data_IF_193564525673
#
_entry.id   IF_193564525673
#
_cell.length_a   1.000
_cell.length_b   1.000
_cell.length_c   1.000
_cell.angle_alpha   90.00
_cell.angle_beta   90.00
_cell.angle_gamma   90.00
#
_symmetry.space_group_name_H-M   'P 1'
#
loop_
_entity.id
_entity.type
_entity.pdbx_description
1 polymer ?
#
# COMPACT_ATOMS: atom_id res chain seq x y z
N UNK A 1 -24.67 -28.31 -17.17
CA UNK A 1 -23.13 -28.51 -16.59
C UNK A 1 -22.92 -30.49 -16.40
N UNK A 2 -21.89 -30.68 -17.08
CA UNK A 2 -21.91 -32.19 -16.55
C UNK A 2 -21.21 -32.35 -15.13
N UNK A 3 -20.31 -33.13 -14.79
CA UNK A 3 -19.71 -33.69 -13.53
C UNK A 3 -18.01 -33.09 -13.71
N UNK A 4 -17.96 -33.00 -14.66
CA UNK A 4 -16.34 -32.42 -14.85
C UNK A 4 -16.42 -31.13 -15.17
N UNK A 5 -17.02 -30.73 -15.78
CA UNK A 5 -17.34 -29.10 -16.17
C UNK A 5 -17.44 -28.64 -14.36
N UNK A 6 -18.08 -29.12 -13.53
CA UNK A 6 -18.33 -28.09 -12.23
C UNK A 6 -16.77 -28.48 -11.50
N UNK A 7 -15.99 -30.00 -11.72
CA UNK A 7 -14.82 -30.10 -11.30
C UNK A 7 -13.86 -28.88 -11.46
N UNK A 8 -13.68 -29.04 -13.10
CA UNK A 8 -12.69 -27.88 -13.33
C UNK A 8 -12.77 -26.47 -13.53
N UNK A 9 -14.44 -25.88 -13.07
CA UNK A 9 -15.18 -24.69 -13.09
C UNK A 9 -14.93 -24.42 -11.32
N UNK A 10 -14.94 -25.08 -10.74
CA UNK A 10 -14.07 -25.23 -9.11
C UNK A 10 -13.27 -25.62 -8.95
N UNK A 11 -11.86 -25.86 -9.73
CA UNK A 11 -10.69 -25.99 -9.53
C UNK A 11 -10.06 -24.63 -10.16
N UNK A 12 -10.98 -23.87 -11.76
CA UNK A 12 -10.65 -22.64 -12.15
C UNK A 12 -10.77 -21.49 -11.02
N UNK A 13 -11.93 -21.54 -10.44
CA UNK A 13 -12.34 -20.78 -8.94
C UNK A 13 -11.16 -20.85 -7.69
N UNK A 14 -10.78 -22.33 -7.52
CA UNK A 14 -9.90 -22.62 -6.30
C UNK A 14 -8.71 -21.74 -7.04
N UNK A 15 -8.56 -21.57 -8.37
CA UNK A 15 -7.17 -21.28 -8.96
C UNK A 15 -7.19 -19.86 -8.94
N UNK A 16 -8.42 -19.21 -8.96
CA UNK A 16 -8.66 -17.79 -8.77
C UNK A 16 -8.74 -17.50 -7.94
N UNK A 17 -8.63 -18.22 -6.59
CA UNK A 17 -8.52 -17.98 -4.88
C UNK A 17 -7.24 -18.34 -4.18
N UNK A 18 -5.89 -18.57 -5.61
CA UNK A 18 -4.63 -18.37 -5.53
C UNK A 18 -4.65 -17.57 -4.70
N UNK A 19 -4.24 -17.15 -3.41
CA UNK A 19 -3.30 -16.41 -2.00
C UNK A 19 -2.19 -15.86 -3.39
N UNK A 20 -2.23 -14.26 -3.59
CA UNK A 20 -1.18 -13.88 -3.98
C UNK A 20 -0.32 -13.74 -2.84
N UNK A 21 0.74 -14.97 -2.58
CA UNK A 21 1.61 -14.55 -1.23
C UNK A 21 2.78 -13.94 -1.72
N UNK A 22 3.01 -13.15 -0.56
CA UNK A 22 4.27 -12.30 -1.03
C UNK A 22 5.12 -13.19 -1.25
N UNK A 23 5.89 -13.09 -2.07
CA UNK A 23 7.16 -13.58 -2.00
C UNK A 23 8.13 -13.15 -1.61
N UNK A 24 9.06 -14.51 -0.77
CA UNK A 24 10.10 -13.94 0.33
C UNK A 24 11.24 -12.86 -0.21
N UNK A 25 11.77 -11.82 0.03
CA UNK A 25 12.61 -11.00 -0.30
C UNK A 25 13.91 -10.99 0.39
N UNK A 26 15.00 -10.72 0.06
CA UNK A 26 16.49 -10.43 0.06
C UNK A 26 16.64 -9.37 0.32
N UNK A 27 17.63 -8.73 0.90
CA UNK A 27 18.24 -7.42 0.69
C UNK A 27 19.84 -8.28 0.39
N UNK A 28 20.57 -7.58 -0.64
CA UNK A 28 21.69 -7.57 -1.17
C UNK A 28 22.35 -5.91 -1.11
N UNK A 29 22.92 -5.88 0.73
CA UNK A 29 23.65 -4.42 0.56
C UNK A 29 24.65 -3.72 0.05
N UNK A 30 25.62 -5.06 0.00
CA UNK A 30 27.09 -4.76 -0.55
C UNK A 30 27.35 -5.50 -1.96
N UNK A 31 25.94 -5.57 -2.64
CA UNK A 31 25.91 -5.48 -4.28
C UNK A 31 27.16 -6.56 -4.00
N UNK A 32 27.27 -7.51 -3.66
CA UNK A 32 28.08 -8.44 -4.08
C UNK A 32 27.58 -10.27 -4.40
N UNK A 33 26.01 -10.09 -4.21
CA UNK A 33 25.48 -11.51 -4.71
C UNK A 33 25.14 -12.41 -3.57
N UNK A 34 25.52 -11.57 -1.96
CA UNK A 34 25.39 -12.44 -0.89
C UNK A 34 24.19 -12.11 -0.55
N UNK A 35 23.15 -13.37 -0.06
CA UNK A 35 21.78 -12.66 0.59
C UNK A 35 21.72 -12.90 1.96
N UNK A 36 21.83 -11.32 2.52
CA UNK A 36 21.84 -10.75 3.70
C UNK A 36 21.01 -11.16 4.66
N UNK A 37 19.71 -10.71 4.55
CA UNK A 37 18.44 -10.67 5.21
C UNK A 37 17.45 -11.44 4.14
N UNK A 38 16.75 -12.65 4.53
CA UNK A 38 15.32 -13.00 4.22
C UNK A 38 14.03 -12.59 4.84
N UNK A 39 13.17 -12.16 4.45
CA UNK A 39 11.90 -11.50 5.07
C UNK A 39 10.63 -11.38 3.90
N UNK A 40 9.36 -10.86 4.04
CA UNK A 40 8.44 -10.82 3.37
C UNK A 40 7.67 -9.78 3.89
N UNK A 41 8.04 -8.69 4.83
CA UNK A 41 7.35 -7.48 5.24
C UNK A 41 8.06 -6.42 5.93
N UNK A 42 8.13 -5.16 5.54
CA UNK A 42 8.86 -4.59 6.59
C UNK A 42 7.92 -3.83 7.73
N UNK A 43 8.63 -3.69 8.37
CA UNK A 43 7.06 -3.32 9.89
C UNK A 43 7.68 -2.01 10.28
N UNK A 44 6.86 -1.30 10.05
CA UNK A 44 6.81 0.16 10.26
C UNK A 44 7.23 0.77 11.82
N UNK A 45 7.62 1.54 12.32
CA UNK A 45 7.93 1.99 13.88
C UNK A 45 6.47 2.83 13.95
N UNK A 46 6.48 2.62 15.24
CA UNK A 46 4.72 3.70 15.39
C UNK A 46 5.28 5.18 14.53
N UNK A 47 4.34 5.79 14.22
CA UNK A 47 4.56 7.15 13.43
C UNK A 47 3.25 7.75 13.61
N UNK A 48 2.82 9.15 13.71
CA UNK A 48 2.38 10.31 13.74
C UNK A 48 1.98 10.52 12.50
N UNK A 49 1.20 9.91 11.34
CA UNK A 49 0.39 10.97 10.08
C UNK A 49 -0.47 12.08 10.62
N UNK A 50 -0.29 12.62 9.28
CA UNK A 50 -0.94 14.35 9.26
C UNK A 50 -2.20 13.92 8.26
N UNK A 51 -3.61 14.16 8.55
CA UNK A 51 -4.48 14.12 7.84
C UNK A 51 -4.94 15.52 7.36
N UNK A 52 -5.06 15.98 6.49
CA UNK A 52 -5.29 17.55 5.71
C UNK A 52 -6.92 17.61 4.95
N UNK A 53 -7.52 17.90 5.99
CA UNK A 53 -8.91 18.00 5.06
C UNK A 53 -9.40 19.48 4.24
N UNK A 54 -9.94 19.44 2.67
CA UNK A 54 -10.17 20.81 2.51
C UNK A 54 -11.70 20.90 2.64
N UNK A 55 -11.94 21.50 3.23
CA UNK A 55 -13.13 22.81 3.20
C UNK A 55 -12.80 23.62 1.80
N UNK A 56 -14.35 23.04 1.41
CA UNK A 56 -13.98 23.82 0.23
C UNK A 56 -15.06 25.40 0.48
N UNK A 57 -15.62 25.38 1.73
CA UNK A 57 -17.57 26.17 1.72
C UNK A 57 -16.63 27.30 2.86
N UNK A 58 -15.50 26.51 3.97
CA UNK A 58 -14.96 27.30 5.17
C UNK A 58 -16.19 27.05 6.38
N UNK A 59 -16.78 26.11 6.18
CA UNK A 59 -17.74 25.81 7.37
C UNK A 59 -17.36 25.88 8.91
N UNK A 60 -16.03 25.19 8.14
CA UNK A 60 -15.36 24.58 9.39
C UNK A 60 -15.41 22.93 10.02
N UNK A 61 -16.56 22.72 9.03
CA UNK A 61 -17.08 20.76 9.31
C UNK A 61 -16.59 20.38 8.28
N UNK A 62 -16.33 18.95 8.61
CA UNK A 62 -16.05 17.86 7.13
C UNK A 62 -17.25 16.96 7.48
N UNK A 63 -17.78 16.58 6.22
CA UNK A 63 -18.34 15.56 5.94
C UNK A 63 -18.15 14.64 4.90
N UNK A 64 -19.18 13.67 4.70
CA UNK A 64 -19.26 12.41 3.58
C UNK A 64 -18.31 12.85 2.06
N UNK A 65 -17.63 12.92 1.41
CA UNK A 65 -17.38 13.54 0.41
C UNK A 65 -15.58 14.39 0.11
N UNK A 66 -16.01 15.06 1.61
CA UNK A 66 -14.96 15.71 1.62
C UNK A 66 -13.39 15.77 1.05
N UNK A 67 -12.60 16.51 0.21
CA UNK A 67 -10.85 16.15 -0.23
C UNK A 67 -10.39 15.58 1.20
N UNK A 68 -9.77 14.65 1.30
CA UNK A 68 -7.96 14.34 2.22
C UNK A 68 -7.31 13.57 1.66
N UNK A 69 -6.28 14.24 2.49
CA UNK A 69 -4.82 14.37 2.21
C UNK A 69 -4.49 13.89 2.99
N UNK A 70 -3.90 12.29 3.15
CA UNK A 70 -3.45 12.12 4.75
C UNK A 70 -1.34 11.63 4.18
N UNK A 71 -0.45 12.03 4.92
CA UNK A 71 1.07 12.33 5.14
C UNK A 71 1.68 12.04 6.34
N UNK A 72 2.53 11.20 5.81
CA UNK A 72 3.11 10.43 7.08
C UNK A 72 5.19 9.65 7.09
N UNK A 73 6.11 10.06 7.71
CA UNK A 73 7.21 9.77 7.44
C UNK A 73 7.61 9.53 8.84
N UNK A 74 8.82 8.39 8.28
CA UNK A 74 9.39 7.44 9.38
C UNK A 74 10.43 6.41 9.23
N UNK A 75 10.26 5.52 9.86
CA UNK A 75 11.40 4.60 9.80
C UNK A 75 10.82 2.83 9.86
N UNK A 76 11.74 2.65 8.68
CA UNK A 76 11.30 0.78 9.12
C UNK A 76 12.01 0.19 10.25
N UNK A 77 11.26 0.05 11.24
CA UNK A 77 11.41 -0.40 12.41
C UNK A 77 12.27 -2.37 12.38
N UNK A 78 11.58 -2.69 11.78
CA UNK A 78 12.17 -4.16 11.18
C UNK A 78 11.96 -5.24 10.01
N UNK A 79 12.45 -6.02 9.98
CA UNK A 79 12.39 -6.71 8.67
C UNK A 79 11.12 -8.70 9.49
N UNK A 80 9.96 -8.76 9.05
CA UNK A 80 9.43 -9.77 9.28
C UNK A 80 9.12 -11.30 8.39
N UNK A 81 9.06 -11.96 8.29
CA UNK A 81 9.90 -12.71 9.75
C UNK A 81 10.93 -12.71 8.82
N UNK A 82 12.32 -12.56 9.96
CA UNK A 82 13.64 -12.91 9.56
C UNK A 82 14.19 -14.39 9.45
N UNK A 83 14.22 -14.73 8.52
CA UNK A 83 14.32 -16.52 8.53
C UNK A 83 16.02 -16.76 8.66
N UNK A 84 16.81 -16.16 8.54
CA UNK A 84 18.18 -16.45 9.39
C UNK A 84 18.82 -15.99 10.04
N UNK A 85 20.02 -16.24 10.92
CA UNK A 85 20.53 -15.89 11.64
C UNK A 85 20.82 -14.37 10.83
N UNK A 86 21.46 -12.88 11.61
CA UNK A 86 21.82 -11.82 11.70
C UNK A 86 23.09 -11.84 11.16
N UNK A 87 23.68 -11.26 9.95
CA UNK A 87 24.54 -11.10 8.94
C UNK A 87 25.13 -10.23 10.38
N UNK A 88 26.53 -9.90 9.85
CA UNK A 88 27.55 -9.04 10.56
C UNK A 88 27.27 -7.48 10.32
N UNK A 89 26.17 -7.26 9.47
CA UNK A 89 25.81 -5.94 9.07
C UNK A 89 24.07 -5.97 8.61
N UNK A 90 23.72 -6.41 9.90
CA UNK A 90 22.07 -6.36 10.27
C UNK A 90 21.51 -4.90 9.82
N UNK A 91 19.96 -5.09 9.38
CA UNK A 91 19.18 -4.44 9.70
C UNK A 91 19.25 -3.34 10.83
N UNK A 92 18.87 -2.13 10.72
CA UNK A 92 19.06 -1.00 11.77
C UNK A 92 20.01 -1.29 12.64
N UNK A 93 21.61 -1.91 12.01
CA UNK A 93 23.20 -1.59 12.65
C UNK A 93 23.41 -0.87 11.69
N UNK A 94 24.66 -1.67 10.43
CA UNK A 94 24.76 -1.31 9.20
C UNK A 94 24.00 0.09 8.23
N UNK A 95 22.79 -0.74 8.36
CA UNK A 95 21.84 0.17 7.06
C UNK A 95 20.25 -0.20 7.67
N UNK A 96 19.54 1.17 6.85
CA UNK A 96 17.96 1.12 7.03
C UNK A 96 17.28 1.96 6.09
N UNK A 97 16.24 1.64 6.66
CA UNK A 97 15.10 2.47 5.38
C UNK A 97 14.34 3.58 6.17
N UNK A 98 14.29 4.56 5.30
CA UNK A 98 13.28 5.88 5.83
C UNK A 98 11.67 5.50 4.66
N UNK A 99 10.93 5.80 5.47
CA UNK A 99 10.09 6.20 4.79
C UNK A 99 9.15 7.60 4.38
N UNK A 100 8.22 7.63 3.39
CA UNK A 100 7.58 9.17 3.40
C UNK A 100 6.35 8.89 2.41
N UNK A 101 5.19 8.76 2.57
CA UNK A 101 4.25 8.98 2.13
C UNK A 101 3.24 10.33 1.90
N UNK A 102 2.77 10.06 0.78
CA UNK A 102 1.14 11.12 0.85
C UNK A 102 0.13 10.42 -0.06
N UNK A 103 -1.34 10.30 0.04
CA UNK A 103 -2.18 10.30 -0.25
C UNK A 103 -3.16 10.85 -0.46
N UNK A 104 -4.23 10.62 -1.61
CA UNK A 104 -5.29 11.37 -1.73
C UNK A 104 -6.66 10.73 -1.87
N UNK A 105 -7.55 11.43 -1.49
CA UNK A 105 -9.22 10.47 -1.49
C UNK A 105 -10.18 12.04 -0.88
N UNK A 106 -11.39 10.52 -0.47
CA UNK A 106 -12.43 11.16 0.03
C UNK A 106 -12.67 11.06 1.46
N UNK A 107 -13.20 11.16 2.33
CA UNK A 107 -13.80 10.96 3.77
C UNK A 107 -14.37 10.59 3.50
N UNK A 108 -14.76 9.92 4.76
CA UNK A 108 -16.01 8.64 5.18
C UNK A 108 -16.34 9.31 6.19
N UNK A 109 -17.62 8.70 6.88
CA UNK A 109 -17.84 8.52 7.97
C UNK A 109 -18.52 7.03 8.29
N UNK A 110 -17.43 6.20 8.94
CA UNK A 110 -17.53 4.81 9.60
C UNK A 110 -18.65 4.91 10.32
N UNK A 111 -18.93 6.12 11.32
CA UNK A 111 -20.24 5.76 11.85
C UNK A 111 -20.83 7.19 12.30
N UNK A 112 -21.84 7.53 12.01
CA UNK A 112 -22.86 8.97 11.94
C UNK A 112 -23.54 8.40 12.54
N UNK A 113 -24.22 9.47 13.90
CA UNK A 113 -24.79 8.68 14.82
C UNK A 113 -26.09 8.95 14.82
N UNK A 114 -26.24 10.78 14.06
CA UNK A 114 -27.27 11.21 13.83
C UNK A 114 -27.82 11.64 12.73
N UNK A 115 -26.89 10.84 11.55
CA UNK A 115 -27.35 10.41 9.94
C UNK A 115 -27.70 11.47 9.60
N UNK A 116 -26.54 12.67 9.47
CA UNK A 116 -26.36 14.09 8.79
C UNK A 116 -25.57 14.03 8.25
N UNK A 117 -24.46 13.31 7.56
CA UNK A 117 -23.74 13.32 6.64
C UNK A 117 -22.36 14.10 7.30
N UNK A 118 -22.19 14.16 8.39
CA UNK A 118 -21.44 15.65 9.36
C UNK A 118 -20.92 15.10 10.16
N UNK A 119 -19.85 15.00 10.35
CA UNK A 119 -18.61 14.56 11.56
C UNK A 119 -19.05 15.61 12.69
N UNK A 120 -19.46 14.50 13.61
CA UNK A 120 -19.80 15.29 15.08
C UNK A 120 -18.71 14.46 16.53
N UNK A 121 -17.75 14.83 16.59
CA UNK A 121 -17.21 14.23 17.99
C UNK A 121 -18.07 14.20 18.99
N UNK A 122 -18.86 14.86 19.48
CA UNK A 122 -19.35 14.83 20.80
C UNK A 122 -20.83 13.96 20.62
N UNK A 123 -21.24 13.30 19.11
CA UNK A 123 -22.09 12.15 18.92
C UNK A 123 -21.31 10.87 18.90
N UNK A 124 -19.85 11.31 18.64
CA UNK A 124 -19.11 10.29 18.33
C UNK A 124 -18.97 9.17 17.22
N UNK A 125 -18.97 9.85 16.81
CA UNK A 125 -18.77 9.97 14.98
C UNK A 125 -17.31 9.35 14.40
N UNK A 126 -17.17 8.20 13.92
CA UNK A 126 -15.91 8.06 13.71
C UNK A 126 -15.73 8.67 12.16
N UNK A 127 -14.58 9.61 11.21
CA UNK A 127 -14.09 10.10 10.43
C UNK A 127 -12.69 9.09 9.67
N UNK A 128 -13.47 8.29 8.50
CA UNK A 128 -12.53 7.55 8.03
C UNK A 128 -12.39 8.24 6.58
N UNK A 129 -10.97 7.27 6.07
CA UNK A 129 -10.68 8.07 4.52
C UNK A 129 -11.10 6.80 3.64
N UNK A 130 -11.00 7.16 2.00
CA UNK A 130 -10.96 6.17 1.16
C UNK A 130 -10.12 6.88 0.43
N UNK A 131 -8.32 6.14 0.26
CA UNK A 131 -7.28 6.88 -0.82
C UNK A 131 -7.83 6.08 -2.14
N UNK A 132 -7.59 6.73 -3.23
CA UNK A 132 -7.56 6.20 -4.38
C UNK A 132 -6.39 6.76 -5.01
N UNK A 133 -5.34 7.27 -4.68
CA UNK A 133 -3.95 8.06 -5.42
C UNK A 133 -2.74 8.25 -4.41
N UNK A 134 -2.02 8.37 -4.25
CA UNK A 134 -1.23 8.93 -3.88
C UNK A 134 0.52 8.17 -3.87
N UNK A 135 1.57 8.16 -3.19
CA UNK A 135 2.79 7.65 -3.20
C UNK A 135 3.12 7.30 -2.03
N UNK A 136 4.17 5.80 -1.67
CA UNK A 136 5.03 5.75 -0.56
C UNK A 136 6.64 5.51 -1.14
N UNK A 137 7.32 6.16 -0.27
CA UNK A 137 8.62 6.15 -1.26
C UNK A 137 9.69 6.10 0.32
N UNK A 138 10.37 4.84 -0.07
CA UNK A 138 11.36 4.48 0.85
C UNK A 138 12.91 5.03 0.08
N UNK A 139 13.52 5.31 1.32
CA UNK A 139 14.99 5.62 1.18
C UNK A 139 15.93 4.79 2.06
N UNK A 140 17.10 4.50 1.54
CA UNK A 140 18.19 4.08 2.09
C UNK A 140 19.10 4.84 3.16
N UNK A 141 19.09 4.81 4.40
CA UNK A 141 19.93 5.29 4.97
C UNK A 141 21.53 4.91 5.61
N UNK A 142 22.51 5.27 5.80
CA UNK A 142 23.43 5.06 5.95
C UNK A 142 23.76 5.99 7.35
N UNK A 143 24.35 5.51 8.67
CA UNK A 143 24.48 5.93 9.60
C UNK A 143 23.21 7.32 10.45
N UNK A 144 22.23 6.90 9.52
CA UNK A 144 20.84 8.20 9.93
C UNK A 144 21.05 8.91 8.84
N UNK A 145 21.72 9.08 7.96
CA UNK A 145 21.73 9.81 6.79
C UNK A 145 20.97 9.06 5.67
N UNK A 146 20.32 10.24 4.65
CA UNK A 146 19.73 9.03 3.57
C UNK A 146 20.33 9.40 2.52
N UNK A 147 20.51 8.22 1.68
CA UNK A 147 21.63 8.28 0.33
C UNK A 147 21.28 8.12 -1.05
N UNK A 148 19.92 7.52 -0.93
CA UNK A 148 18.94 7.63 -2.18
C UNK A 148 17.47 7.20 -1.96
N UNK A 149 17.04 6.90 -2.78
CA UNK A 149 15.30 6.40 -3.09
C UNK A 149 15.78 4.58 -3.86
N UNK A 150 15.47 3.70 -2.88
CA UNK A 150 15.21 2.47 -3.45
C UNK A 150 14.17 2.09 -3.77
N UNK A 151 13.10 1.94 -2.90
CA UNK A 151 11.82 2.16 -3.47
C UNK A 151 10.82 2.72 -3.85
N UNK A 152 10.00 3.18 -4.62
CA UNK A 152 9.00 3.72 -4.99
C UNK A 152 7.51 2.84 -5.16
N UNK A 153 6.40 3.67 -4.55
CA UNK A 153 5.05 2.62 -4.64
C UNK A 153 3.31 3.55 -5.20
N UNK A 154 3.36 3.34 -6.05
CA UNK A 154 1.94 4.48 -6.37
C UNK A 154 1.02 3.76 -5.88
N UNK A 155 -0.07 4.26 -5.07
CA UNK A 155 -1.04 3.77 -3.92
C UNK A 155 -1.98 3.86 -5.14
N UNK A 156 -2.74 2.52 -5.61
CA UNK A 156 -4.19 2.53 -6.29
C UNK A 156 -5.20 2.39 -6.01
N UNK A 157 -5.30 2.04 -4.46
CA UNK A 157 -6.90 2.04 -3.96
C UNK A 157 -6.51 1.89 -2.47
N UNK A 158 -7.80 1.87 -1.51
CA UNK A 158 -7.81 1.30 -0.36
C UNK A 158 -8.85 1.34 -0.05
N UNK A 159 -9.02 0.45 1.00
CA UNK A 159 -10.45 -0.22 2.37
C UNK A 159 -9.80 -0.17 3.54
N UNK A 160 -11.09 0.08 3.92
CA UNK A 160 -11.55 0.62 5.75
C UNK A 160 -12.24 -0.42 6.24
N UNK A 161 -12.38 -1.04 7.27
CA UNK A 161 -13.10 -1.86 8.29
C UNK A 161 -13.22 -1.58 9.45
N UNK A 162 -14.20 -1.41 10.02
CA UNK A 162 -14.59 -1.31 11.12
C UNK A 162 -14.76 -2.12 12.26
N UNK A 163 -13.90 -2.89 12.81
CA UNK A 163 -13.85 -3.47 13.78
C UNK A 163 -12.74 -3.72 15.19
N UNK A 164 -13.48 -3.20 16.30
CA UNK A 164 -12.28 -2.77 17.53
C UNK A 164 -11.59 -2.06 16.63
N UNK A 165 -11.98 -0.71 15.88
CA UNK A 165 -10.94 0.37 15.64
C UNK A 165 -11.54 0.57 14.02
N UNK A 166 -11.04 1.86 13.69
CA UNK A 166 -10.65 1.60 11.71
C UNK A 166 -9.23 1.42 11.27
N UNK A 167 -9.72 0.00 11.09
CA UNK A 167 -8.44 -0.69 10.49
C UNK A 167 -8.39 -0.42 9.06
N UNK A 168 -7.09 0.09 8.67
CA UNK A 168 -7.36 0.09 6.90
C UNK A 168 -6.45 -0.01 6.24
N UNK A 169 -6.17 -0.64 5.04
CA UNK A 169 -5.52 -1.14 4.35
C UNK A 169 -5.39 -0.50 2.89
N UNK A 170 -3.60 -0.21 2.49
CA UNK A 170 -3.64 0.44 1.34
C UNK A 170 -3.39 -0.70 0.09
N UNK A 171 -3.54 0.05 -0.71
CA UNK A 171 -2.64 -1.24 -2.11
C UNK A 171 -2.11 -0.37 -2.85
N UNK A 172 -1.17 -0.83 -3.64
CA UNK A 172 -0.08 0.01 -4.68
C UNK A 172 0.67 -1.01 -5.22
N UNK A 173 1.33 -0.14 -6.27
CA UNK A 173 2.35 -1.16 -7.53
C UNK A 173 3.71 -0.57 -7.10
N UNK A 174 4.66 -1.33 -6.80
CA UNK A 174 5.62 -0.80 -7.19
C UNK A 174 6.35 -0.54 -8.38
N UNK A 175 6.24 1.25 -8.99
CA UNK A 175 6.80 2.31 -9.80
C UNK A 175 8.37 2.25 -10.26
N UNK A 176 8.86 2.05 -9.04
CA UNK A 176 10.74 2.41 -8.99
C UNK A 176 10.88 1.81 -8.11
N UNK A 177 12.48 0.57 -8.10
CA UNK A 177 12.98 -0.07 -7.25
C UNK A 177 14.63 0.24 -7.89
N UNK A 178 15.32 -0.09 -6.46
CA UNK A 178 17.17 -0.15 -6.74
C UNK A 178 16.92 -1.71 -6.91
N UNK A 179 18.17 -2.69 -7.35
CA UNK A 179 18.32 -3.89 -7.01
C UNK A 179 18.96 -4.30 -5.46
N UNK A 180 18.48 -3.56 -4.58
CA UNK A 180 19.18 -3.82 -3.32
C UNK A 180 17.59 -4.52 -2.61
N UNK A 181 16.62 -4.45 -2.98
CA UNK A 181 15.58 -5.60 -2.79
C UNK A 181 15.34 -6.46 -3.59
N UNK A 182 15.31 -7.83 -3.54
CA UNK A 182 15.32 -9.04 -4.71
C UNK A 182 14.28 -10.06 -4.01
N UNK A 183 14.18 -10.81 -5.03
CA UNK A 183 13.12 -11.66 -5.28
C UNK A 183 14.09 -13.14 -4.77
N UNK A 184 13.51 -13.51 -3.96
CA UNK A 184 13.89 -15.14 -3.47
C UNK A 184 14.35 -15.99 -5.09
N UNK A 185 13.09 -15.81 -5.38
CA UNK A 185 12.40 -16.58 -6.49
C UNK A 185 13.39 -15.75 -7.64
N UNK A 186 13.79 -16.15 -8.98
CA UNK A 186 14.06 -15.93 -10.21
C UNK A 186 13.20 -15.51 -11.03
N UNK A 187 12.80 -14.37 -11.75
CA UNK A 187 12.13 -14.17 -12.57
C UNK A 187 12.62 -13.88 -14.06
N UNK A 188 12.66 -14.87 -15.14
CA UNK A 188 13.38 -14.46 -16.34
C UNK A 188 14.90 -14.37 -15.78
N UNK A 189 15.64 -15.24 -14.81
CA UNK A 189 16.99 -15.04 -14.87
C UNK A 189 17.45 -13.76 -13.56
N UNK A 190 16.00 -12.76 -13.47
CA UNK A 190 16.71 -11.81 -12.83
C UNK A 190 15.78 -11.83 -11.23
N UNK A 191 16.62 -11.26 -10.57
CA UNK A 191 16.16 -11.17 -8.94
C UNK A 191 15.91 -9.67 -8.73
N UNK A 192 16.70 -9.03 -8.90
CA UNK A 192 16.52 -7.39 -8.51
C UNK A 192 15.26 -6.93 -8.53
N UNK A 193 14.66 -6.45 -7.72
CA UNK A 193 13.48 -5.49 -7.67
C UNK A 193 13.10 -4.22 -9.10
N UNK A 194 14.33 -3.68 -9.11
CA UNK A 194 14.30 -3.09 -10.33
C UNK A 194 14.76 -3.66 -11.45
N UNK A 195 15.36 -4.24 -11.97
CA UNK A 195 15.84 -5.29 -12.82
C UNK A 195 14.14 -5.64 -13.56
N UNK A 196 13.51 -6.62 -12.50
CA UNK A 196 11.87 -6.88 -12.34
C UNK A 196 11.09 -5.61 -12.93
N UNK A 197 11.50 -4.73 -12.90
CA UNK A 197 10.28 -3.85 -13.01
C UNK A 197 10.65 -2.88 -14.41
N UNK A 198 12.01 -3.17 -14.29
CA UNK A 198 12.47 -2.42 -16.12
C UNK A 198 12.48 -3.70 -17.11
N UNK A 199 11.89 -4.72 -16.57
CA UNK A 199 11.52 -5.60 -17.48
C UNK A 199 10.68 -5.85 -18.56
N UNK A 200 10.76 -5.92 -19.68
CA UNK A 200 9.37 -5.71 -20.83
C UNK A 200 8.60 -6.71 -20.29
N UNK A 201 8.51 -7.64 -19.50
CA UNK A 201 7.70 -8.85 -19.16
C UNK A 201 7.28 -8.37 -17.34
N UNK A 202 7.27 -7.45 -17.28
CA UNK A 202 7.11 -7.07 -15.47
C UNK A 202 5.61 -7.06 -15.29
N UNK A 203 4.82 -7.02 -16.14
CA UNK A 203 3.30 -7.28 -16.16
C UNK A 203 2.91 -8.60 -15.76
N UNK A 204 3.73 -9.82 -16.25
CA UNK A 204 3.71 -10.68 -15.98
C UNK A 204 4.23 -11.73 -14.92
N UNK A 205 4.78 -10.71 -14.09
CA UNK A 205 4.86 -10.80 -12.82
C UNK A 205 4.25 -10.46 -11.33
N UNK A 206 3.13 -9.53 -11.65
CA UNK A 206 2.12 -9.16 -10.84
C UNK A 206 2.51 -8.91 -10.10
N UNK A 207 3.54 -7.83 -9.67
CA UNK A 207 4.00 -7.12 -8.78
C UNK A 207 3.03 -6.45 -8.16
N UNK A 208 3.24 -5.94 -7.03
CA UNK A 208 2.49 -4.95 -5.78
C UNK A 208 2.74 -5.14 -4.37
N UNK A 209 1.88 -4.26 -3.92
CA UNK A 209 2.02 -4.14 -2.63
C UNK A 209 0.85 -3.98 -1.71
N UNK A 210 0.85 -3.56 -0.56
CA UNK A 210 -0.19 -3.63 0.63
C UNK A 210 -0.05 -4.47 2.00
N UNK A 211 -0.24 -2.31 2.35
CA UNK A 211 0.20 -2.24 3.79
C UNK A 211 -1.04 -2.12 4.77
N UNK A 212 -0.86 -2.94 5.77
CA UNK A 212 -2.51 -2.80 6.69
C UNK A 212 -2.00 -1.95 7.88
N UNK A 213 -2.65 -0.40 8.37
CA UNK A 213 -2.86 -0.06 9.45
C UNK A 213 -3.81 -0.20 10.52
N UNK A 214 -3.59 0.12 11.80
CA UNK A 214 -4.82 0.75 12.71
C UNK A 214 -4.30 1.97 13.24
N UNK A 215 -5.93 2.91 12.67
CA UNK A 215 -5.95 4.04 13.67
C UNK A 215 -6.95 4.31 15.14
N UNK A 216 -5.95 4.73 15.64
CA UNK A 216 -6.69 4.51 17.50
C UNK A 216 -7.46 5.62 17.61
N UNK A 217 -7.42 7.08 16.87
CA UNK A 217 -8.05 8.36 17.09
C UNK A 217 -8.87 9.01 16.24
N UNK A 218 -10.05 7.68 15.40
CA UNK A 218 -10.33 8.05 14.52
C UNK A 218 -11.53 9.12 15.13
N UNK A 219 -12.20 8.75 16.43
CA UNK A 219 -12.83 10.18 16.68
C UNK A 219 -12.71 11.39 17.01
N UNK A 220 -11.86 12.04 16.69
CA UNK A 220 -10.77 12.94 17.03
C UNK A 220 -11.20 14.06 16.14
N UNK A 221 -11.87 15.18 16.52
CA UNK A 221 -12.32 16.30 15.22
C UNK A 221 -11.10 16.88 14.78
N UNK A 222 -10.77 17.17 13.05
CA UNK A 222 -9.94 17.76 12.82
C UNK A 222 -9.58 19.29 13.47
N UNK A 223 -8.81 20.01 13.42
CA UNK A 223 -8.83 21.68 13.64
C UNK A 223 -8.57 22.22 12.45
N UNK A 224 -9.22 23.39 12.28
CA UNK A 224 -8.79 24.59 11.16
C UNK A 224 -7.25 24.95 11.38
N UNK A 225 -5.97 25.03 10.51
CA UNK A 225 -4.78 25.07 11.09
C UNK A 225 -4.53 26.54 10.03
N UNK A 226 -4.67 27.65 10.87
CA UNK A 226 -4.23 28.93 9.72
C UNK A 226 -2.89 29.28 9.35
N UNK A 227 -1.71 28.00 9.16
CA UNK A 227 -0.51 28.01 8.34
C UNK A 227 -0.47 27.01 7.31
N UNK A 228 -1.86 26.57 7.28
CA UNK A 228 -1.04 25.17 6.37
C UNK A 228 -0.56 25.13 5.04
N UNK A 229 0.88 24.90 4.56
CA UNK A 229 1.35 24.45 3.92
C UNK A 229 0.95 23.72 2.57
N UNK A 230 0.87 23.66 1.73
CA UNK A 230 0.12 22.73 0.69
C UNK A 230 1.65 22.29 0.55
N UNK A 231 1.76 20.62 -0.17
CA UNK A 231 2.98 20.14 -0.65
C UNK A 231 2.38 20.48 -2.03
N UNK A 232 3.93 19.54 -2.43
CA UNK A 232 3.55 19.85 -4.08
C UNK A 232 3.10 18.51 -4.89
N UNK A 233 2.92 17.77 -3.69
CA UNK A 233 1.47 16.40 -4.45
C UNK A 233 -0.01 17.20 -4.37
N UNK A 234 0.39 17.75 -3.11
CA UNK A 234 -1.48 18.05 -2.97
C UNK A 234 -1.77 19.28 -4.07
N UNK A 235 -0.81 20.19 -4.34
CA UNK A 235 -0.94 21.21 -5.56
C UNK A 235 -0.87 20.59 -6.80
N UNK A 236 -0.20 19.35 -7.04
CA UNK A 236 -0.95 18.64 -8.46
C UNK A 236 -2.04 17.74 -8.21
N UNK A 237 -2.76 17.29 -7.80
CA UNK A 237 -3.95 16.56 -7.68
C UNK A 237 -4.91 17.88 -7.27
N UNK A 238 -4.64 19.00 -6.77
CA UNK A 238 -5.94 20.26 -6.87
C UNK A 238 -5.40 20.72 -8.30
N UNK A 239 -4.40 20.54 -8.98
CA UNK A 239 -4.49 21.37 -10.28
C UNK A 239 -4.84 19.84 -11.78
N UNK A 240 -4.55 18.90 -11.42
CA UNK A 240 -4.99 17.91 -12.32
C UNK A 240 -6.75 17.72 -11.98
N UNK A 241 -7.31 17.33 -10.71
CA UNK A 241 -8.82 17.91 -10.45
C UNK A 241 -9.60 18.99 -10.58
N UNK A 242 -8.90 19.94 -10.65
CA UNK A 242 -9.62 21.50 -11.03
C UNK A 242 -10.53 21.68 -9.74
N UNK A 243 -9.73 21.36 -8.53
CA UNK A 243 -10.56 21.51 -7.65
C UNK A 243 -10.73 22.63 -7.01
N UNK A 244 -11.65 23.86 -6.50
CA UNK A 244 -12.17 25.18 -6.94
C UNK A 244 -11.08 25.56 -5.57
N UNK A 245 -10.23 25.49 -5.32
CA UNK A 245 -9.90 26.44 -4.06
C UNK A 245 -10.04 27.86 -4.08
N UNK A 246 -10.80 28.64 -3.22
CA UNK A 246 -11.17 29.91 -3.29
C UNK A 246 -10.35 30.60 -1.62
N UNK A 247 -10.93 31.93 -1.46
CA UNK A 247 -9.98 32.68 -0.62
C UNK A 247 -11.05 32.43 0.66
N UNK A 248 -12.59 31.44 0.90
CA UNK A 248 -12.95 30.84 1.37
C UNK A 248 -12.83 29.71 2.33
N UNK A 249 -12.14 28.84 1.70
CA UNK A 249 -11.74 27.65 1.51
C UNK A 249 -10.59 27.48 2.84
N UNK A 250 -10.59 26.61 3.50
CA UNK A 250 -10.03 26.29 5.17
C UNK A 250 -9.19 25.15 4.90
N UNK A 251 -8.13 24.75 5.19
CA UNK A 251 -7.67 23.66 5.82
C UNK A 251 -7.38 23.31 6.90
N UNK A 252 -8.41 21.81 7.38
CA UNK A 252 -8.16 21.22 8.67
C UNK A 252 -7.52 20.43 8.47
N UNK A 253 -6.65 19.60 10.21
CA UNK A 253 -5.70 18.70 10.04
C UNK A 253 -6.15 17.99 11.21
N UNK A 254 -5.59 16.77 11.22
CA UNK A 254 -6.01 15.70 12.49
C UNK A 254 -4.26 15.04 12.34
N UNK A 255 -3.66 15.14 13.37
CA UNK A 255 -2.54 14.03 13.67
C UNK A 255 -3.12 12.73 14.27
N UNK A 256 -3.05 11.26 13.69
CA UNK A 256 -3.55 10.56 14.25
C UNK A 256 -2.22 9.04 14.63
N UNK A 257 -2.43 8.34 15.55
CA UNK A 257 -1.40 7.56 16.02
C UNK A 257 -1.54 6.07 15.08
N UNK A 258 -0.33 5.94 14.55
CA UNK A 258 -0.34 4.51 14.04
C UNK A 258 0.61 3.68 14.68
N UNK A 259 0.07 2.81 15.74
CA UNK A 259 0.66 1.73 16.28
C UNK A 259 2.34 0.87 15.87
N UNK A 260 1.54 0.12 14.87
CA UNK A 260 2.22 -0.85 13.78
C UNK A 260 1.53 -0.99 12.46
N UNK A 261 2.31 -1.17 11.53
CA UNK A 261 1.97 -1.40 10.22
C UNK A 261 2.90 -2.12 9.74
N UNK A 262 2.11 -2.93 8.51
CA UNK A 262 3.13 -4.27 7.94
C UNK A 262 2.95 -3.65 6.36
N UNK A 263 4.20 -3.40 5.69
CA UNK A 263 4.09 -3.59 4.38
C UNK A 263 4.53 -4.83 3.66
N UNK A 264 3.91 -5.03 2.59
CA UNK A 264 4.42 -6.54 1.92
C UNK A 264 4.21 -6.19 0.75
N UNK A 265 5.50 -6.71 -0.05
CA UNK A 265 5.67 -6.42 -1.81
C UNK A 265 5.38 -7.76 -2.13
N UNK A 266 4.26 -7.74 -2.93
CA UNK A 266 3.81 -9.27 -3.70
C UNK A 266 4.60 -9.55 -5.04
N UNK A 267 5.11 -10.74 -5.40
CA UNK A 267 5.26 -10.78 -6.75
C UNK A 267 4.47 -12.45 -7.05
N UNK A 268 3.96 -12.48 -8.48
CA UNK A 268 3.06 -13.62 -8.75
C UNK A 268 4.02 -14.17 -9.06
N UNK A 269 4.39 -15.31 -8.63
CA UNK A 269 5.01 -16.37 -9.13
C UNK A 269 4.78 -17.36 -10.24
N UNK A 270 5.36 -17.35 -11.20
CA UNK A 270 5.52 -18.19 -12.74
C UNK A 270 4.49 -19.08 -12.92
N UNK A 271 4.23 -20.13 -11.83
CA UNK A 271 3.81 -21.13 -11.62
C UNK A 271 2.39 -20.96 -11.61
N UNK A 272 2.21 -19.69 -11.30
CA UNK A 272 0.29 -19.57 -10.94
C UNK A 272 -0.26 -19.01 -12.28
N UNK A 273 0.64 -18.38 -12.69
CA UNK A 273 0.14 -17.83 -14.62
C UNK A 273 0.59 -19.17 -15.40
N UNK A 274 1.02 -20.53 -14.95
CA UNK A 274 0.96 -21.39 -15.95
C UNK A 274 -0.06 -22.40 -15.21
N UNK A 275 -0.37 -22.66 -13.53
CA UNK A 275 -1.43 -23.23 -13.75
C UNK A 275 -2.73 -22.56 -14.46
N UNK A 276 -3.06 -21.17 -14.25
CA UNK A 276 -3.95 -20.56 -14.97
C UNK A 276 -4.25 -21.08 -16.69
N UNK A 277 -2.89 -21.03 -17.25
CA UNK A 277 -2.87 -21.35 -18.99
C UNK A 277 -2.94 -22.80 -18.60
N UNK A 278 -2.66 -23.58 -18.20
CA UNK A 278 -2.99 -25.01 -17.88
C UNK A 278 -4.62 -25.60 -17.73
N UNK A 279 -5.23 -24.65 -16.80
CA UNK A 279 -6.43 -24.75 -16.57
C UNK A 279 -7.50 -24.45 -17.75
N UNK A 280 -7.01 -22.90 -18.34
CA UNK A 280 -7.37 -22.72 -19.57
C UNK A 280 -7.52 -23.45 -20.95
N UNK A 281 -6.13 -23.82 -21.11
CA UNK A 281 -5.97 -24.62 -21.53
C UNK A 281 -7.15 -26.67 -21.94
N UNK A 282 -6.90 -27.05 -20.34
CA UNK A 282 -8.23 -27.87 -20.26
C UNK A 282 -9.38 -28.20 -20.15
N UNK A 283 -9.90 -26.26 -19.86
CA UNK A 283 -11.27 -26.43 -20.31
C UNK A 283 -11.38 -25.51 -21.93
N UNK A 284 -10.42 -25.61 -22.62
CA UNK A 284 -10.55 -25.64 -23.93
C UNK A 284 -10.58 -27.11 -24.96
N UNK A 285 -9.91 -27.54 -24.10
CA UNK A 285 -9.60 -29.31 -24.87
C UNK A 285 -11.46 -29.81 -24.13
N UNK A 286 -11.93 -29.65 -22.86
CA UNK A 286 -13.13 -30.27 -22.62
C UNK A 286 -14.32 -29.98 -23.58
N UNK A 287 -14.40 -28.47 -24.26
CA UNK A 287 -15.15 -28.34 -25.50
C UNK A 287 -15.14 -28.96 -26.35
N UNK A 288 -14.11 -29.65 -26.87
CA UNK A 288 -13.66 -30.29 -27.87
C UNK A 288 -14.15 -31.78 -27.85
N UNK A 289 -14.35 -32.51 -26.69
CA UNK A 289 -14.66 -33.44 -26.53
C UNK A 289 -15.97 -33.61 -25.90
N UNK A 290 -16.72 -32.79 -25.77
CA UNK A 290 -18.53 -32.46 -25.63
C UNK A 290 -18.96 -32.44 -27.71
N UNK A 291 -18.03 -32.57 -28.73
CA UNK A 291 -18.41 -33.03 -29.89
C UNK A 291 -18.39 -34.38 -30.44
N UNK A 292 -18.39 -35.46 -29.83
CA UNK A 292 -19.35 -36.52 -30.57
C UNK A 292 -20.28 -36.89 -29.76
#
# INVERSE_FOLDING_TARGET
MNKLTKTLAGLALAGSVVSVSADPLFVDYENDGTTSDIFTSFVFNTFNPTSAYLDLDGSGVIGNGSYVFDSGSGTIGGLSPLAFPLSDDSFNDTWGLRFEYELFGFTALASDANNNNIFDEADGDQLAAGFIDGYINFSYTNGGTQVGEVLSIEVTSSAYNINQGLNFTVFGEPVSATNLINTVQSFDGMTGLGDLLNSPNSDDYGLGAFATLKILDATQAPVVEPGYTVSVFQQDIIDQYGIPVTADSQWLTRETTVDSSNLYVTASSPTNAALMGLCLLGLGFSRRFTKK
#
